data_IF_517395980732
#
_entry.id   IF_517395980732
#
_cell.length_a   1.000
_cell.length_b   1.000
_cell.length_c   1.000
_cell.angle_alpha   90.00
_cell.angle_beta   90.00
_cell.angle_gamma   90.00
#
_symmetry.space_group_name_H-M   'P 1'
#
loop_
_entity.id
_entity.type
_entity.pdbx_description
1 polymer ?
#
# COMPACT_ATOMS: atom_id res chain seq x y z
N UNK A 1 -4.48 -6.75 -14.92
CA UNK A 1 -3.67 -7.73 -13.56
C UNK A 1 -2.72 -6.15 -12.94
N UNK A 2 -3.00 -6.46 -11.74
CA UNK A 2 -2.19 -5.21 -10.46
C UNK A 2 -1.03 -5.23 -10.83
N UNK A 3 -0.10 -6.09 -10.73
CA UNK A 3 1.47 -6.20 -10.81
C UNK A 3 1.89 -7.32 -12.15
N UNK A 4 3.64 -6.81 -12.31
CA UNK A 4 4.14 -8.04 -13.28
C UNK A 4 5.14 -8.43 -12.55
N UNK A 5 4.77 -8.61 -11.14
CA UNK A 5 5.53 -9.52 -10.38
C UNK A 5 5.02 -11.41 -10.01
N UNK A 6 5.24 -11.96 -10.11
CA UNK A 6 4.42 -13.20 -8.99
C UNK A 6 4.96 -13.17 -7.61
N UNK A 7 3.62 -13.17 -7.31
CA UNK A 7 3.80 -13.12 -5.54
C UNK A 7 3.63 -14.87 -4.97
N UNK A 8 5.15 -15.16 -3.83
CA UNK A 8 4.74 -16.23 -3.37
C UNK A 8 3.80 -16.16 -2.55
N UNK A 9 2.63 -16.98 -2.22
CA UNK A 9 1.55 -16.58 -1.25
C UNK A 9 1.99 -17.35 -0.25
N UNK A 10 2.92 -18.60 -0.07
CA UNK A 10 3.45 -19.12 0.59
C UNK A 10 4.14 -18.41 1.85
N UNK A 11 4.79 -17.59 1.41
CA UNK A 11 5.72 -17.06 1.97
C UNK A 11 4.91 -15.88 3.09
N UNK A 12 5.89 -15.48 4.10
CA UNK A 12 5.63 -14.91 5.44
C UNK A 12 5.06 -13.03 5.15
N UNK A 13 5.72 -12.64 4.16
CA UNK A 13 5.70 -11.20 3.55
C UNK A 13 4.10 -11.23 2.70
N UNK A 14 4.03 -11.90 2.30
CA UNK A 14 2.21 -11.97 1.45
C UNK A 14 1.27 -12.53 2.41
N UNK A 15 1.37 -13.07 3.80
CA UNK A 15 0.56 -13.32 5.07
C UNK A 15 0.86 -11.66 5.49
N UNK A 16 1.86 -11.15 5.74
CA UNK A 16 1.88 -9.90 6.28
C UNK A 16 1.26 -8.62 5.77
N UNK A 17 1.25 -9.30 4.47
CA UNK A 17 0.54 -7.97 3.68
C UNK A 17 -0.80 -7.96 3.62
N UNK A 18 -0.98 -9.20 4.02
CA UNK A 18 -2.98 -9.43 3.69
C UNK A 18 -3.45 -9.21 4.89
N UNK A 19 -2.68 -9.30 6.20
CA UNK A 19 -3.43 -9.10 7.09
C UNK A 19 -3.21 -7.47 7.28
N UNK A 20 -2.36 -6.92 7.01
CA UNK A 20 -2.16 -4.92 6.76
C UNK A 20 -3.42 -4.89 5.54
N UNK A 21 -3.55 -5.31 4.53
CA UNK A 21 -4.83 -4.76 3.73
C UNK A 21 -6.26 -5.49 4.56
N UNK A 22 -6.49 -6.24 5.28
CA UNK A 22 -7.51 -6.70 5.49
C UNK A 22 -7.97 -5.73 7.46
N UNK A 23 -6.78 -5.09 7.81
CA UNK A 23 -6.81 -4.39 8.70
C UNK A 23 -7.36 -2.82 8.39
N UNK A 24 -6.83 -2.30 7.04
CA UNK A 24 -6.54 -0.99 6.16
C UNK A 24 -8.23 -0.94 6.15
N UNK A 25 -8.60 -2.24 5.16
CA UNK A 25 -9.70 -2.17 5.09
C UNK A 25 -10.99 -1.90 6.23
N UNK A 26 -10.71 -2.34 7.32
CA UNK A 26 -11.34 -2.47 8.43
C UNK A 26 -11.79 -1.14 9.12
N UNK A 27 -10.51 -0.39 9.09
CA UNK A 27 -10.37 1.24 9.45
C UNK A 27 -10.91 1.62 8.70
N UNK A 28 -11.26 1.54 6.71
CA UNK A 28 -11.91 2.65 6.27
C UNK A 28 -13.44 2.51 6.49
N UNK A 29 -13.95 1.23 6.46
CA UNK A 29 -14.98 0.66 6.74
C UNK A 29 -16.10 1.08 7.86
N UNK A 30 -15.42 1.34 9.19
CA UNK A 30 -15.65 1.95 10.64
C UNK A 30 -14.95 2.94 10.54
N UNK A 31 -15.17 4.13 9.57
CA UNK A 31 -14.12 5.40 9.74
C UNK A 31 -12.97 5.54 10.74
N UNK A 32 -12.82 4.97 11.50
CA UNK A 32 -11.58 4.49 12.30
C UNK A 32 -10.23 5.03 11.70
N UNK A 33 -10.21 6.72 11.65
CA UNK A 33 -9.07 7.23 11.36
C UNK A 33 -8.05 7.28 12.23
N UNK A 34 -6.82 7.59 11.38
CA UNK A 34 -5.56 7.38 12.34
C UNK A 34 -4.91 9.06 12.22
N UNK A 35 -5.10 9.73 12.91
CA UNK A 35 -4.82 10.79 13.32
C UNK A 35 -3.33 11.18 13.38
N UNK A 36 -2.96 11.49 12.41
CA UNK A 36 -1.44 11.78 12.62
C UNK A 36 -0.89 13.28 11.82
N UNK A 37 -0.26 14.27 12.52
CA UNK A 37 0.20 15.52 12.01
C UNK A 37 0.19 15.44 10.37
N UNK A 38 -0.30 16.59 9.98
CA UNK A 38 -1.05 16.94 8.50
C UNK A 38 0.87 16.89 7.61
N UNK A 39 1.79 17.43 8.43
CA UNK A 39 3.13 17.61 7.49
C UNK A 39 3.95 16.78 7.60
N UNK A 40 3.58 15.76 8.65
CA UNK A 40 3.92 14.41 8.94
C UNK A 40 3.91 13.66 8.26
N UNK A 41 2.63 13.38 7.48
CA UNK A 41 1.85 12.20 6.36
C UNK A 41 1.80 13.21 5.07
N UNK A 42 2.12 14.43 4.87
CA UNK A 42 2.94 15.01 3.80
C UNK A 42 4.69 14.51 3.01
N UNK A 43 5.39 14.56 4.30
CA UNK A 43 6.62 14.22 4.04
C UNK A 43 6.82 13.13 4.11
N UNK A 44 6.00 12.15 4.73
CA UNK A 44 6.02 10.71 4.41
C UNK A 44 5.90 10.07 3.02
N UNK A 45 4.67 10.43 2.90
CA UNK A 45 4.09 9.89 1.89
C UNK A 45 5.07 10.22 0.75
N UNK A 46 5.45 11.84 0.08
CA UNK A 46 5.85 12.36 -0.28
C UNK A 46 7.68 11.49 -0.35
N UNK A 47 8.44 11.28 0.99
CA UNK A 47 9.58 10.53 0.61
C UNK A 47 9.32 9.32 0.24
N UNK A 48 8.31 8.18 0.85
CA UNK A 48 7.74 7.04 0.04
C UNK A 48 7.48 6.76 -1.18
N UNK A 49 6.97 8.20 -1.99
CA UNK A 49 6.82 8.33 -3.46
C UNK A 49 7.84 8.50 -4.17
N UNK A 50 9.01 9.31 -3.67
CA UNK A 50 10.31 9.77 -4.25
C UNK A 50 10.84 8.19 -3.98
N UNK A 51 11.14 7.05 -2.87
CA UNK A 51 12.11 6.55 -3.16
C UNK A 51 11.56 4.92 -3.76
N UNK A 52 10.27 5.06 -3.94
CA UNK A 52 9.73 3.47 -4.03
C UNK A 52 8.90 3.86 -4.99
N UNK A 53 9.25 4.79 -6.41
CA UNK A 53 7.83 5.01 -6.91
C UNK A 53 7.51 3.90 -7.66
N UNK A 54 7.94 3.07 -8.06
CA UNK A 54 7.42 1.40 -8.54
C UNK A 54 6.14 1.32 -8.02
N UNK A 55 6.65 0.41 -6.64
CA UNK A 55 5.72 -0.09 -4.97
C UNK A 55 4.32 0.99 -5.04
N UNK A 56 4.73 2.52 -4.93
CA UNK A 56 3.69 3.48 -4.88
C UNK A 56 2.86 3.55 -6.04
N UNK A 57 2.85 3.26 -7.16
CA UNK A 57 1.77 3.05 -8.23
C UNK A 57 1.14 1.94 -7.96
N UNK A 58 1.80 0.71 -7.73
CA UNK A 58 0.85 -0.35 -6.90
C UNK A 58 -0.04 -0.10 -5.77
N UNK A 59 0.16 0.49 -4.86
CA UNK A 59 -0.56 1.35 -3.74
C UNK A 59 -1.07 2.19 -3.78
N UNK A 60 -1.25 3.24 -5.23
CA UNK A 60 -2.03 4.21 -5.69
C UNK A 60 -3.52 3.47 -6.70
N UNK A 61 -2.90 2.19 -7.40
CA UNK A 61 -4.13 1.12 -7.86
C UNK A 61 -4.83 0.93 -7.03
N UNK A 62 -4.38 0.42 -5.89
CA UNK A 62 -5.59 -0.65 -4.19
C UNK A 62 -5.97 0.55 -3.91
N UNK A 63 -5.58 1.59 -3.73
CA UNK A 63 -6.29 3.08 -3.16
C UNK A 63 -7.71 3.41 -4.02
N UNK A 64 -7.06 3.36 -5.54
CA UNK A 64 -7.92 4.03 -6.34
C UNK A 64 -9.77 3.27 -6.44
N UNK A 65 -8.73 1.57 -5.97
CA UNK A 65 -9.97 1.11 -6.13
C UNK A 65 -10.96 1.31 -5.12
N UNK A 66 -10.17 1.00 -4.07
CA UNK A 66 -11.29 1.06 -2.52
C UNK A 66 -11.79 2.71 -2.69
N UNK A 67 -11.32 3.68 -3.10
CA UNK A 67 -11.69 4.68 -3.39
C UNK A 67 -12.94 4.98 -4.31
N UNK A 68 -12.98 4.88 -5.34
CA UNK A 68 -14.00 4.41 -6.26
C UNK A 68 -15.16 3.80 -6.45
N UNK A 69 -14.47 1.89 -6.31
CA UNK A 69 -15.56 0.86 -6.31
C UNK A 69 -15.98 0.83 -5.29
N UNK A 70 -15.46 1.44 -4.09
CA UNK A 70 -15.87 0.78 -3.07
C UNK A 70 -16.33 2.06 -1.81
N UNK A 71 -16.37 3.05 -2.54
CA UNK A 71 -16.55 4.29 -1.82
C UNK A 71 -15.74 4.86 -0.72
N UNK A 72 -14.59 4.31 -0.48
CA UNK A 72 -13.76 4.43 1.01
C UNK A 72 -13.35 5.76 0.72
N UNK A 73 -13.01 6.45 2.05
CA UNK A 73 -12.38 7.87 2.44
C UNK A 73 -11.29 7.02 2.57
N UNK A 74 -10.02 7.24 0.92
CA UNK A 74 -8.74 6.77 1.55
C UNK A 74 -7.60 8.22 1.12
N UNK A 75 -6.62 8.12 1.53
CA UNK A 75 -5.93 9.65 1.84
C UNK A 75 -4.31 9.37 1.27
N UNK A 76 -3.70 9.78 1.30
CA UNK A 76 -1.84 9.98 1.02
C UNK A 76 -1.35 9.16 2.07
N UNK A 77 -2.05 9.68 3.37
CA UNK A 77 -1.08 8.58 4.27
C UNK A 77 -1.65 7.08 4.47
N UNK A 78 -2.75 6.41 4.18
CA UNK A 78 -3.28 5.14 3.42
C UNK A 78 -2.11 4.52 2.59
N UNK A 79 -2.19 5.44 1.48
CA UNK A 79 -1.36 5.04 0.52
C UNK A 79 -0.18 5.05 0.73
N UNK A 80 0.86 5.97 1.54
CA UNK A 80 1.66 5.61 1.81
C UNK A 80 1.82 4.30 3.12
N UNK A 81 1.17 4.36 3.79
CA UNK A 81 1.11 2.89 4.38
C UNK A 81 0.93 1.99 3.87
N UNK A 82 0.19 1.64 2.80
CA UNK A 82 0.45 0.16 1.64
C UNK A 82 1.78 0.33 1.05
N UNK A 83 2.27 1.45 0.49
CA UNK A 83 3.73 1.64 0.25
C UNK A 83 4.62 0.39 0.66
N UNK A 84 4.64 0.73 1.94
CA UNK A 84 5.50 0.41 3.09
C UNK A 84 5.64 -0.70 3.07
N UNK A 85 4.30 -1.27 3.62
CA UNK A 85 4.38 -2.95 2.93
C UNK A 85 4.21 -3.53 1.24
N UNK A 86 4.30 -3.06 0.47
CA UNK A 86 4.18 -3.56 -0.30
C UNK A 86 6.16 -3.86 -1.13
N UNK A 87 6.51 -2.33 -0.49
CA UNK A 87 8.05 -2.32 -0.98
C UNK A 87 8.91 -3.58 -0.71
N UNK A 88 8.73 -4.20 0.43
CA UNK A 88 9.18 -5.59 1.04
C UNK A 88 8.97 -7.13 0.26
N UNK A 89 7.76 -7.06 -0.41
CA UNK A 89 7.32 -8.36 -0.86
C UNK A 89 7.78 -8.17 -2.38
N UNK A 90 7.71 -6.81 -3.01
CA UNK A 90 8.39 -6.56 -4.48
C UNK A 90 10.06 -6.92 -4.57
N UNK A 91 10.55 -6.16 -3.04
CA UNK A 91 12.25 -6.35 -3.35
C UNK A 91 12.35 -7.31 -2.84
N UNK A 92 12.18 -8.61 -1.99
CA UNK A 92 12.39 -9.79 -1.97
C UNK A 92 12.81 -10.92 -3.08
N UNK A 93 12.20 -10.41 -4.48
CA UNK A 93 12.78 -10.71 -5.74
C UNK A 93 13.96 -10.11 -6.54
N UNK A 94 15.27 -10.46 -6.36
CA UNK A 94 16.36 -9.82 -6.46
C UNK A 94 15.82 -10.17 -8.72
N UNK A 95 14.69 -9.88 -9.09
CA UNK A 95 14.76 -9.99 -10.43
C UNK A 95 13.55 -9.10 -10.99
N UNK A 96 13.83 -8.35 -12.16
CA UNK A 96 12.42 -8.14 -12.60
C UNK A 96 12.81 -9.14 -14.03
N UNK A 97 11.39 -10.06 -14.37
CA UNK A 97 11.43 -10.44 -15.40
C UNK A 97 11.49 -9.83 -16.38
N UNK A 98 12.09 -9.63 -17.17
CA UNK A 98 12.22 -9.06 -18.54
C UNK A 98 11.77 -9.82 -19.69
#
# INVERSE_FOLDING_TARGET
KLTNYSLDKSSYLYGRLLIHLKCLFNRLVTDERIEYDAAFINDFSNSLKVAHEEEWEYAVKISSFMKYELHLNVNDGETAYLTMHIVPILKQKGGKQT
#
